data_IF_161105030434
#
_entry.id   IF_161105030434
#
_cell.length_a   1.000
_cell.length_b   1.000
_cell.length_c   1.000
_cell.angle_alpha   90.00
_cell.angle_beta   90.00
_cell.angle_gamma   90.00
#
_symmetry.space_group_name_H-M   'P 1'
#
loop_
_entity.id
_entity.type
_entity.pdbx_description
1 polymer ?
#
# COMPACT_ATOMS: atom_id res chain seq x y z
N UNK A 1 -6.93 35.97 10.47
CA UNK A 1 -6.67 36.24 9.39
C UNK A 1 -5.14 35.97 8.98
N UNK A 2 -5.33 34.30 8.63
CA UNK A 2 -4.36 33.91 8.27
C UNK A 2 -3.83 34.11 6.76
N UNK A 3 -3.02 34.78 6.86
CA UNK A 3 -2.23 34.88 5.06
C UNK A 3 -2.20 33.72 4.48
N UNK A 4 -2.77 33.09 3.65
CA UNK A 4 -2.51 31.75 3.04
C UNK A 4 -1.95 32.41 1.43
N UNK A 5 -0.42 32.83 1.98
CA UNK A 5 0.63 32.85 1.03
C UNK A 5 0.51 31.53 -0.09
N UNK A 6 -0.29 31.98 -1.27
CA UNK A 6 -0.21 31.28 -2.63
C UNK A 6 1.73 31.29 -2.64
N UNK A 7 1.76 30.06 -2.25
CA UNK A 7 3.28 29.44 -2.84
C UNK A 7 3.11 28.88 -4.49
N UNK A 8 3.08 29.41 -5.50
CA UNK A 8 2.96 28.73 -6.56
C UNK A 8 4.34 27.81 -6.83
N UNK A 9 4.35 26.96 -6.31
CA UNK A 9 5.54 26.25 -5.84
C UNK A 9 5.30 25.55 -7.07
N UNK A 10 6.47 25.38 -8.19
CA UNK A 10 6.23 24.90 -9.20
C UNK A 10 7.17 23.54 -9.03
N UNK A 11 6.33 22.31 -9.38
CA UNK A 11 6.70 20.89 -8.74
C UNK A 11 7.90 20.82 -9.74
N UNK A 12 9.29 20.30 -9.21
CA UNK A 12 10.12 19.76 -9.74
C UNK A 12 10.09 18.16 -10.17
N UNK A 13 10.54 18.11 -11.29
CA UNK A 13 10.13 16.45 -12.10
C UNK A 13 11.26 16.07 -11.93
N UNK A 14 12.23 14.44 -11.46
CA UNK A 14 13.57 14.09 -10.83
C UNK A 14 13.56 12.97 -11.62
N UNK A 15 14.32 12.76 -12.32
CA UNK A 15 14.29 11.53 -13.48
C UNK A 15 15.80 10.36 -13.27
N UNK A 16 16.49 11.22 -12.25
CA UNK A 16 17.52 10.14 -11.65
C UNK A 16 17.96 10.57 -10.63
N UNK A 17 18.99 9.84 -10.47
CA UNK A 17 19.65 9.94 -8.72
C UNK A 17 20.76 11.14 -8.77
N UNK A 18 20.97 12.09 -9.72
CA UNK A 18 21.25 12.97 -9.81
C UNK A 18 20.32 14.36 -9.74
N UNK A 19 19.18 14.07 -10.25
CA UNK A 19 18.22 15.15 -10.15
C UNK A 19 17.86 15.45 -8.42
N UNK A 20 17.70 14.12 -7.99
CA UNK A 20 17.27 13.59 -7.10
C UNK A 20 18.11 14.68 -5.67
N UNK A 21 19.56 13.93 -5.51
CA UNK A 21 20.37 14.77 -4.77
C UNK A 21 20.81 16.50 -4.72
N UNK A 22 20.81 16.67 -6.08
CA UNK A 22 20.68 18.23 -6.24
C UNK A 22 19.02 18.78 -5.65
N UNK A 23 18.07 18.08 -5.96
CA UNK A 23 16.95 19.08 -5.16
C UNK A 23 16.78 18.69 -3.89
N UNK A 24 17.46 17.68 -3.38
CA UNK A 24 16.93 17.34 -2.09
C UNK A 24 18.08 17.71 -1.20
N UNK A 25 19.44 18.66 -1.48
CA UNK A 25 19.83 19.37 -1.09
C UNK A 25 19.56 20.04 -0.07
N UNK A 26 20.19 20.25 1.80
CA UNK A 26 19.30 21.16 2.74
C UNK A 26 17.97 20.90 2.80
N UNK A 27 17.43 19.91 2.24
CA UNK A 27 15.74 19.41 2.21
C UNK A 27 15.61 19.10 4.00
N UNK A 28 14.84 19.92 4.96
CA UNK A 28 14.56 19.26 6.00
C UNK A 28 13.20 19.00 6.36
N UNK A 29 12.78 18.15 7.05
CA UNK A 29 11.62 17.64 7.17
C UNK A 29 10.66 17.27 6.51
N UNK A 30 11.23 16.40 5.23
CA UNK A 30 10.60 16.00 3.95
C UNK A 30 9.61 14.57 4.37
N UNK A 31 8.80 14.49 3.70
CA UNK A 31 7.92 13.78 3.64
C UNK A 31 7.55 12.79 2.77
N UNK A 32 7.62 11.26 2.37
CA UNK A 32 8.13 10.67 1.18
C UNK A 32 6.38 9.78 1.17
N UNK A 33 6.17 9.68 0.38
CA UNK A 33 4.92 9.14 -0.69
C UNK A 33 5.52 7.81 -1.70
N UNK A 34 5.76 6.39 -1.14
CA UNK A 34 5.89 5.54 -2.46
C UNK A 34 4.76 5.31 -2.68
N UNK A 35 4.52 5.33 -4.30
CA UNK A 35 3.55 4.57 -5.33
C UNK A 35 4.49 4.38 -6.70
N UNK A 36 3.52 3.85 -7.14
CA UNK A 36 3.29 2.53 -8.07
C UNK A 36 2.64 3.45 -9.54
N UNK A 37 2.08 4.35 -9.51
CA UNK A 37 1.65 5.25 -10.10
C UNK A 37 0.16 4.92 -10.47
N UNK A 38 -0.38 5.03 -11.26
CA UNK A 38 -2.06 4.92 -11.46
C UNK A 38 -2.62 5.42 -9.82
N UNK A 39 -2.52 7.03 -10.04
CA UNK A 39 -3.00 7.58 -8.29
C UNK A 39 -4.14 7.85 -8.66
N UNK A 40 -5.03 7.49 -7.67
CA UNK A 40 -6.20 7.68 -6.96
C UNK A 40 -6.75 8.09 -5.86
N UNK A 41 -8.08 8.79 -5.47
CA UNK A 41 -8.54 9.17 -4.02
C UNK A 41 -7.51 8.65 -2.54
N UNK A 42 -7.14 7.19 -2.87
CA UNK A 42 -6.61 6.70 -2.01
C UNK A 42 -4.82 7.39 -1.79
N UNK A 43 -4.35 7.21 -2.64
CA UNK A 43 -2.98 8.12 -3.05
C UNK A 43 -2.98 9.33 -2.24
N UNK A 44 -4.20 10.20 -3.19
CA UNK A 44 -3.91 11.57 -2.85
C UNK A 44 -4.08 11.96 -1.13
N UNK A 45 -5.20 10.74 -0.42
CA UNK A 45 -5.34 11.11 1.12
C UNK A 45 -4.19 10.97 1.22
N UNK A 46 -3.20 10.11 1.10
CA UNK A 46 -1.83 9.68 1.61
C UNK A 46 -0.74 10.91 1.05
N UNK A 47 -0.65 11.61 0.09
CA UNK A 47 -0.21 12.88 -0.22
C UNK A 47 -0.76 13.99 0.35
N UNK A 48 -2.20 14.39 0.41
CA UNK A 48 -1.94 15.65 1.45
C UNK A 48 -2.11 15.57 2.98
N UNK A 49 -2.05 14.07 3.47
CA UNK A 49 -1.52 13.90 4.99
C UNK A 49 0.12 14.40 5.26
N UNK A 50 0.95 13.91 3.90
CA UNK A 50 2.30 14.60 3.93
C UNK A 50 2.41 16.12 3.33
N UNK A 51 1.94 16.44 2.88
CA UNK A 51 1.84 18.17 2.51
C UNK A 51 1.01 19.03 4.10
N UNK A 52 0.49 18.07 4.76
CA UNK A 52 0.01 18.51 5.98
C UNK A 52 1.15 18.85 6.89
N UNK A 53 1.83 17.34 7.03
CA UNK A 53 2.77 17.24 7.85
C UNK A 53 4.15 17.36 8.01
N UNK A 54 4.33 17.80 6.52
CA UNK A 54 6.03 18.51 6.38
C UNK A 54 6.63 19.40 5.81
N UNK A 55 7.27 20.01 6.00
CA UNK A 55 7.85 21.30 4.61
C UNK A 55 7.70 21.13 3.56
N UNK A 56 7.96 19.91 2.87
CA UNK A 56 8.23 19.09 1.58
C UNK A 56 7.66 18.29 1.50
N UNK A 57 7.23 17.60 0.60
CA UNK A 57 6.90 16.71 -0.18
C UNK A 57 7.26 15.86 -1.29
N UNK A 58 7.97 14.52 -1.20
CA UNK A 58 8.29 13.83 -2.55
C UNK A 58 7.22 12.66 -2.82
N UNK A 59 6.67 12.72 -4.19
CA UNK A 59 6.48 11.30 -4.16
C UNK A 59 6.84 10.31 -5.38
N UNK A 60 7.26 9.00 -4.73
CA UNK A 60 7.87 8.52 -6.22
C UNK A 60 6.52 7.65 -6.94
N UNK A 61 6.83 7.63 -8.35
CA UNK A 61 6.52 6.83 -9.14
C UNK A 61 7.61 5.57 -9.94
N UNK A 62 7.28 4.04 -9.09
CA UNK A 62 8.68 3.60 -9.69
C UNK A 62 7.67 2.21 -9.23
N UNK A 63 7.14 1.71 -10.61
CA UNK A 63 6.94 -0.07 -11.32
C UNK A 63 8.04 -0.42 -10.79
N UNK A 64 7.90 -1.31 -9.27
CA UNK A 64 9.22 -2.17 -9.10
C UNK A 64 9.13 -3.86 -9.71
N UNK A 65 9.32 -4.09 -10.50
CA UNK A 65 9.92 -5.31 -11.08
C UNK A 65 9.87 -6.72 -10.32
N UNK A 66 10.72 -6.44 -9.16
CA UNK A 66 11.19 -7.15 -8.09
C UNK A 66 10.16 -7.97 -7.09
N UNK A 67 8.90 -7.14 -6.92
CA UNK A 67 7.52 -7.31 -5.79
C UNK A 67 6.46 -7.92 -6.74
N UNK A 68 6.95 -8.56 -7.95
CA UNK A 68 5.59 -9.42 -9.24
C UNK A 68 6.12 -10.72 -8.89
N UNK A 69 5.00 -11.63 -8.78
CA UNK A 69 5.53 -13.01 -8.96
C UNK A 69 5.09 -13.37 -9.82
N UNK A 70 4.35 -12.72 -10.95
CA UNK A 70 3.90 -12.89 -12.69
C UNK A 70 3.65 -11.97 -13.01
N UNK A 71 4.65 -12.03 -14.26
CA UNK A 71 4.87 -10.90 -15.42
C UNK A 71 3.55 -10.88 -15.76
N UNK A 72 2.61 -11.37 -15.70
CA UNK A 72 1.40 -10.86 -16.53
C UNK A 72 0.43 -10.01 -15.70
N UNK A 73 0.70 -9.36 -14.02
CA UNK A 73 0.36 -8.89 -13.38
C UNK A 73 1.41 -7.37 -13.71
N UNK A 74 2.52 -7.86 -14.15
CA UNK A 74 3.53 -6.78 -14.31
C UNK A 74 3.32 -5.77 -15.25
N UNK A 75 2.66 -6.42 -16.44
CA UNK A 75 2.89 -6.36 -17.89
C UNK A 75 1.40 -5.17 -18.01
N UNK A 76 0.24 -5.85 -16.98
CA UNK A 76 -1.15 -5.37 -17.25
C UNK A 76 -1.39 -4.22 -15.56
N UNK A 77 0.06 -4.16 -14.92
CA UNK A 77 -0.25 -3.16 -14.21
C UNK A 77 -0.71 -1.68 -14.75
N UNK A 78 -1.58 -1.13 -14.40
CA UNK A 78 -2.11 0.41 -14.57
C UNK A 78 -1.04 1.10 -14.97
N UNK A 79 -0.96 1.75 -15.92
CA UNK A 79 0.27 2.55 -16.03
C UNK A 79 -0.39 4.14 -17.00
N UNK A 80 -0.49 5.47 -16.11
CA UNK A 80 -1.10 6.57 -16.40
C UNK A 80 -0.40 7.62 -15.96
N UNK A 81 1.05 7.96 -16.54
CA UNK A 81 2.07 9.28 -15.98
C UNK A 81 1.31 10.32 -16.08
N UNK A 82 0.89 11.01 -17.50
CA UNK A 82 0.33 12.25 -17.87
C UNK A 82 -0.71 12.33 -16.69
N UNK A 83 -1.77 11.29 -16.22
CA UNK A 83 -2.49 11.71 -15.65
C UNK A 83 -2.02 12.18 -14.05
N UNK A 84 -1.14 10.99 -13.45
CA UNK A 84 -0.49 11.26 -12.56
C UNK A 84 0.33 12.07 -12.20
N UNK A 85 1.22 12.98 -13.28
CA UNK A 85 1.50 14.12 -13.52
C UNK A 85 0.95 15.51 -12.77
N UNK A 86 -0.33 15.50 -13.12
CA UNK A 86 -1.21 15.98 -13.88
C UNK A 86 -2.39 16.37 -11.84
N UNK A 87 -2.10 15.14 -11.62
CA UNK A 87 -3.05 15.11 -10.37
C UNK A 87 -1.95 15.72 -9.32
N UNK A 88 -0.60 15.36 -9.16
CA UNK A 88 0.45 16.04 -8.57
C UNK A 88 0.89 17.64 -8.39
N UNK A 89 0.62 18.12 -9.54
CA UNK A 89 1.01 19.04 -10.08
C UNK A 89 -0.44 20.05 -9.43
N UNK A 90 -1.79 19.42 -9.50
CA UNK A 90 -2.81 20.19 -8.43
C UNK A 90 -2.92 20.02 -7.64
N UNK A 91 -2.49 19.10 -6.46
CA UNK A 91 -2.20 18.81 -5.56
C UNK A 91 -0.84 19.85 -4.97
N UNK A 92 -0.12 20.80 -5.89
CA UNK A 92 1.23 21.79 -5.14
C UNK A 92 2.05 20.56 -4.66
N UNK A 93 2.73 19.25 -4.79
CA UNK A 93 3.70 18.20 -4.62
C UNK A 93 4.98 19.05 -5.55
N UNK A 94 6.03 19.57 -3.93
CA UNK A 94 7.19 19.79 -4.71
C UNK A 94 8.08 19.05 -4.93
N UNK A 95 8.07 17.76 -4.95
CA UNK A 95 8.98 16.68 -6.09
C UNK A 95 7.96 15.50 -6.16
N UNK A 96 8.30 15.48 -7.44
CA UNK A 96 8.05 13.99 -8.32
C UNK A 96 9.13 13.24 -8.64
N UNK A 97 9.80 11.96 -8.23
CA UNK A 97 10.82 11.30 -8.49
C UNK A 97 10.52 10.14 -9.12
N UNK A 98 10.68 9.95 -10.55
CA UNK A 98 10.42 9.13 -11.35
C UNK A 98 12.07 7.87 -12.14
N UNK A 99 12.20 6.84 -11.33
CA UNK A 99 13.54 6.54 -11.22
C UNK A 99 13.05 5.58 -12.12
N UNK A 100 14.48 4.96 -12.90
CA UNK A 100 14.56 3.62 -13.75
C UNK A 100 14.94 3.14 -12.79
N UNK A 101 14.90 1.33 -12.95
CA UNK A 101 15.67 0.68 -12.66
C UNK A 101 16.59 0.04 -12.05
N UNK A 102 18.01 1.21 -13.08
CA UNK A 102 19.27 1.47 -12.72
C UNK A 102 19.38 2.09 -11.65
N UNK A 103 18.41 3.44 -11.29
CA UNK A 103 18.84 4.35 -10.53
C UNK A 103 18.35 3.59 -8.82
N UNK A 104 17.27 2.88 -8.62
CA UNK A 104 16.87 1.94 -8.27
C UNK A 104 17.87 0.72 -7.72
N UNK A 105 18.37 0.29 -8.34
CA UNK A 105 18.85 -0.92 -8.26
C UNK A 105 20.75 -0.99 -8.76
N UNK A 106 21.13 -0.57 -7.86
CA UNK A 106 22.81 -0.87 -8.11
C UNK A 106 23.77 -1.70 -7.63
N UNK A 107 24.09 -2.23 -8.90
CA UNK A 107 24.52 -3.62 -8.42
C UNK A 107 25.75 -3.95 -7.64
N UNK A 108 25.83 -2.65 -6.78
CA UNK A 108 26.99 -2.79 -5.86
C UNK A 108 26.33 -3.39 -4.36
N UNK A 109 25.11 -3.38 -4.57
CA UNK A 109 24.04 -3.92 -2.62
C UNK A 109 23.75 -5.15 -3.19
N UNK A 110 24.31 -6.08 -3.07
CA UNK A 110 24.25 -7.57 -3.24
C UNK A 110 23.30 -8.28 -2.17
N UNK A 111 23.28 -7.26 -0.55
CA UNK A 111 22.12 -8.10 0.37
C UNK A 111 20.68 -8.41 0.21
N UNK A 112 20.57 -9.54 -0.02
CA UNK A 112 18.84 -10.03 -0.65
C UNK A 112 18.63 -10.15 1.15
N UNK A 113 17.33 -9.08 0.71
CA UNK A 113 16.36 -9.46 1.99
C UNK A 113 15.46 -10.54 1.90
N UNK A 114 15.42 -11.34 3.27
CA UNK A 114 15.27 -12.54 3.38
C UNK A 114 13.62 -12.26 4.92
N UNK A 115 12.61 -12.47 4.01
CA UNK A 115 11.59 -12.71 5.31
C UNK A 115 11.97 -13.61 6.37
N UNK A 116 11.69 -13.31 7.57
CA UNK A 116 11.83 -14.33 8.68
C UNK A 116 10.70 -15.33 8.56
N UNK A 117 10.80 -16.60 8.88
CA UNK A 117 9.46 -17.74 9.02
C UNK A 117 8.13 -16.96 9.46
N UNK A 118 8.25 -16.24 10.78
CA UNK A 118 7.14 -16.07 11.11
C UNK A 118 6.14 -14.89 10.51
N UNK A 119 6.76 -14.12 9.36
CA UNK A 119 6.20 -12.89 8.81
C UNK A 119 6.06 -13.97 7.73
N UNK A 120 6.17 -14.97 7.27
CA UNK A 120 5.52 -15.87 5.85
C UNK A 120 4.07 -16.33 6.02
N UNK A 121 3.27 -15.55 6.47
CA UNK A 121 1.57 -15.26 6.74
C UNK A 121 1.01 -14.58 5.43
N UNK A 122 -0.68 -14.45 5.59
CA UNK A 122 -1.19 -14.24 4.72
C UNK A 122 -1.02 -14.03 3.20
N UNK A 123 -0.72 -12.46 2.65
CA UNK A 123 -0.19 -12.29 1.43
C UNK A 123 1.23 -12.86 1.22
N UNK A 124 2.07 -12.86 2.30
CA UNK A 124 3.49 -13.46 1.79
C UNK A 124 3.69 -15.11 1.79
N UNK A 125 2.26 -15.43 2.41
CA UNK A 125 2.41 -17.23 2.10
C UNK A 125 1.76 -17.73 0.82
N UNK A 126 1.04 -16.62 -0.05
CA UNK A 126 0.51 -17.12 -1.08
C UNK A 126 1.73 -16.09 -2.55
N UNK A 127 2.48 -15.13 -1.79
CA UNK A 127 3.25 -14.55 -2.79
C UNK A 127 4.42 -14.19 -2.30
N UNK A 128 5.37 -15.79 -3.08
CA UNK A 128 6.49 -15.96 -2.42
C UNK A 128 7.77 -14.97 -3.06
N UNK A 129 8.51 -14.11 -2.50
CA UNK A 129 9.63 -13.17 -3.05
C UNK A 129 8.57 -11.94 -2.71
N UNK A 130 7.32 -11.49 -3.03
CA UNK A 130 7.40 -10.18 -2.79
C UNK A 130 7.44 -9.22 -1.83
N UNK A 131 7.26 -9.73 -0.82
CA UNK A 131 7.58 -8.99 0.46
C UNK A 131 8.93 -8.27 0.32
N UNK A 132 10.08 -9.49 0.30
CA UNK A 132 11.35 -9.42 0.09
C UNK A 132 11.84 -8.49 -0.95
N UNK A 133 10.55 -8.33 -2.22
CA UNK A 133 10.76 -6.89 -3.05
C UNK A 133 10.55 -5.37 -2.89
N UNK A 134 9.61 -5.56 -2.24
CA UNK A 134 8.79 -4.78 -1.57
C UNK A 134 9.92 -3.79 -0.47
N UNK A 135 10.22 -4.88 0.30
CA UNK A 135 11.70 -4.45 1.70
C UNK A 135 12.65 -3.63 0.67
N UNK A 136 12.90 -4.68 -0.46
CA UNK A 136 14.25 -4.30 -1.23
C UNK A 136 14.16 -2.52 -1.80
N UNK A 137 12.86 -2.50 -2.61
CA UNK A 137 13.19 -1.25 -3.29
C UNK A 137 12.35 0.02 -2.10
N UNK A 138 11.98 -0.40 -0.94
CA UNK A 138 11.49 0.51 0.09
C UNK A 138 12.97 0.72 0.76
N UNK A 139 13.73 0.17 0.81
CA UNK A 139 15.34 0.30 1.92
C UNK A 139 16.43 1.18 0.96
N UNK A 140 16.13 1.07 -0.86
CA UNK A 140 16.59 2.01 -1.46
C UNK A 140 15.96 3.09 -1.42
N UNK A 141 15.07 3.43 -1.74
CA UNK A 141 14.37 4.48 -1.70
C UNK A 141 14.49 5.23 -0.48
N UNK A 142 14.29 4.69 0.78
CA UNK A 142 14.38 5.51 1.94
C UNK A 142 15.86 5.40 1.78
N UNK A 143 17.12 5.24 1.87
CA UNK A 143 18.28 5.69 1.69
C UNK A 143 18.68 6.68 0.99
N UNK A 144 17.58 6.47 -0.63
CA UNK A 144 18.30 7.70 -1.33
C UNK A 144 17.90 9.20 -1.04
N UNK A 145 16.23 9.13 -0.69
CA UNK A 145 15.55 10.12 -0.29
C UNK A 145 16.06 10.50 1.19
N UNK A 146 16.26 9.88 2.24
CA UNK A 146 16.32 10.00 3.43
C UNK A 146 14.95 10.72 4.05
N UNK A 147 14.06 10.72 4.06
CA UNK A 147 12.80 11.21 4.09
C UNK A 147 12.56 11.35 5.91
N UNK A 148 11.94 12.04 6.50
CA UNK A 148 11.70 12.16 7.99
C UNK A 148 10.74 11.54 8.31
N UNK A 149 9.68 11.68 7.32
CA UNK A 149 8.35 10.80 7.35
C UNK A 149 8.16 9.74 6.25
N UNK A 150 7.51 8.91 5.70
CA UNK A 150 7.34 7.87 4.90
C UNK A 150 5.54 7.24 5.27
N UNK A 151 4.95 7.80 4.29
CA UNK A 151 3.34 7.57 4.13
C UNK A 151 2.74 6.56 3.43
N UNK A 152 2.32 5.51 4.59
CA UNK A 152 1.45 4.14 3.83
C UNK A 152 0.30 4.06 4.40
N UNK A 153 -0.52 3.06 3.00
CA UNK A 153 -2.27 3.00 3.62
C UNK A 153 -1.87 2.11 4.45
N UNK A 154 -3.16 2.34 5.09
CA UNK A 154 -3.71 0.77 5.98
C UNK A 154 -4.31 -0.44 5.32
N UNK A 155 -4.43 -0.17 4.26
CA UNK A 155 -5.26 -1.14 3.09
C UNK A 155 -4.33 -2.10 2.98
N UNK A 156 -3.21 -1.70 2.80
CA UNK A 156 -1.82 -3.19 2.37
C UNK A 156 -1.34 -3.09 4.20
N UNK A 157 -2.18 -4.02 4.67
CA UNK A 157 -1.56 -4.10 6.34
C UNK A 157 -0.86 -4.52 7.05
N UNK A 158 -0.38 -5.77 6.15
CA UNK A 158 1.14 -6.82 6.30
C UNK A 158 1.71 -6.03 5.72
N UNK A 159 2.13 -5.20 4.08
CA UNK A 159 3.26 -4.48 3.77
C UNK A 159 3.51 -3.45 4.68
N UNK A 160 2.57 -2.41 5.35
CA UNK A 160 2.90 -1.48 5.97
C UNK A 160 3.49 -1.73 7.57
N UNK A 161 2.91 -3.33 7.94
CA UNK A 161 3.67 -3.61 9.18
C UNK A 161 5.12 -4.00 9.05
N UNK A 162 5.15 -5.11 8.12
CA UNK A 162 6.69 -5.66 7.44
C UNK A 162 7.89 -4.09 7.04
N UNK A 163 7.39 -3.43 6.24
CA UNK A 163 8.04 -2.02 6.43
C UNK A 163 8.12 -0.91 7.21
N UNK A 164 7.52 -1.20 8.49
CA UNK A 164 7.70 0.11 9.50
C UNK A 164 8.55 -0.77 10.36
N UNK A 165 8.81 -2.18 10.63
CA UNK A 165 9.30 -2.84 11.50
C UNK A 165 10.64 -2.94 11.05
N UNK A 166 11.17 -2.79 9.21
CA UNK A 166 12.02 -2.82 8.68
C UNK A 166 12.63 -1.21 8.84
N UNK A 167 12.51 -0.33 8.35
CA UNK A 167 12.66 0.95 7.90
C UNK A 167 12.93 1.56 9.43
N UNK A 168 11.91 1.80 10.47
CA UNK A 168 12.31 2.14 11.46
C UNK A 168 13.08 1.89 12.63
N UNK A 169 13.61 0.41 12.84
CA UNK A 169 15.01 -0.09 13.01
C UNK A 169 15.93 0.28 12.55
N UNK A 170 16.13 0.38 10.99
CA UNK A 170 17.31 0.71 10.13
C UNK A 170 17.59 2.22 9.54
N UNK A 171 16.63 3.13 9.96
CA UNK A 171 16.59 4.66 10.01
C UNK A 171 15.91 5.42 10.54
N UNK A 172 16.43 6.38 10.87
CA UNK A 172 15.49 7.70 11.55
C UNK A 172 14.20 8.20 11.18
N UNK A 173 13.96 7.66 9.81
CA UNK A 173 12.58 7.84 9.28
C UNK A 173 11.51 7.19 9.74
N UNK A 174 10.28 7.91 10.03
CA UNK A 174 9.20 6.99 11.01
C UNK A 174 8.33 6.59 9.96
N UNK A 175 7.17 5.44 10.04
CA UNK A 175 6.11 5.26 9.02
C UNK A 175 4.76 5.83 9.70
N UNK A 176 4.56 6.39 8.72
CA UNK A 176 2.84 7.23 9.01
C UNK A 176 1.76 6.54 8.32
N UNK A 177 1.45 5.73 9.62
CA UNK A 177 -0.19 4.92 8.76
C UNK A 177 -1.28 5.77 8.15
N UNK A 178 -1.55 5.66 6.67
CA UNK A 178 -2.97 6.60 6.51
C UNK A 178 -3.90 5.28 6.51
N UNK A 179 -5.30 5.70 7.13
CA UNK A 179 -6.53 5.89 6.51
C UNK A 179 -6.64 4.89 4.94
N UNK A 180 -7.59 3.89 5.14
CA UNK A 180 -8.06 3.28 4.18
C UNK A 180 -9.02 4.01 3.52
N UNK A 181 -9.18 4.13 2.32
CA UNK A 181 -9.91 5.23 1.81
C UNK A 181 -11.09 4.25 0.42
N UNK A 182 -12.40 4.32 1.06
CA UNK A 182 -13.02 3.02 0.25
C UNK A 182 -14.39 4.15 -0.01
N UNK A 183 -15.09 3.95 -1.50
CA UNK A 183 -15.71 4.11 -2.26
C UNK A 183 -17.09 4.21 -1.37
N UNK A 184 -18.34 4.83 -1.96
CA UNK A 184 -19.78 4.91 -1.18
C UNK A 184 -19.75 3.23 -0.68
N UNK A 185 -20.16 2.75 -1.42
CA UNK A 185 -20.21 1.35 -1.32
C UNK A 185 -19.39 0.18 -0.26
N UNK A 186 -18.28 0.51 0.56
CA UNK A 186 -17.20 0.57 1.23
C UNK A 186 -16.01 -0.56 0.69
N UNK A 187 -15.98 -0.71 -0.40
CA UNK A 187 -14.81 -1.10 -1.55
C UNK A 187 -13.75 -0.10 -1.12
N UNK A 188 -12.33 -0.72 -0.53
CA UNK A 188 -10.98 -0.09 -0.54
C UNK A 188 -10.65 0.32 -1.92
N UNK A 189 -9.96 1.63 -1.74
CA UNK A 189 -9.48 2.02 -3.92
C UNK A 189 -8.36 1.11 -3.77
N UNK A 190 -8.38 0.69 -5.03
CA UNK A 190 -6.93 0.41 -5.56
C UNK A 190 -7.00 0.21 -7.00
N UNK A 191 -5.27 0.67 -7.52
CA UNK A 191 -5.17 0.70 -8.78
C UNK A 191 -5.81 -0.32 -9.65
N UNK A 192 -5.74 -1.52 -8.91
CA UNK A 192 -6.33 -3.07 -9.71
C UNK A 192 -8.46 -3.02 -9.70
N UNK A 193 -8.46 -1.96 -9.01
CA UNK A 193 -9.83 -1.74 -9.17
C UNK A 193 -10.48 -1.24 -11.15
N UNK A 194 -8.91 -0.39 -11.59
CA UNK A 194 -9.69 0.06 -13.03
C UNK A 194 -9.47 -1.45 -14.34
N UNK A 195 -8.96 -2.49 -13.35
CA UNK A 195 -9.05 -3.87 -13.99
C UNK A 195 -9.97 -4.30 -14.51
N UNK A 196 -11.46 -4.41 -13.44
CA UNK A 196 -12.08 -4.91 -13.34
C UNK A 196 -13.94 -4.01 -13.73
N UNK A 197 -14.66 -4.85 -14.52
CA UNK A 197 -15.47 -4.64 -15.01
C UNK A 197 -16.71 -4.16 -13.53
N UNK A 198 -17.52 -3.27 -14.15
CA UNK A 198 -18.75 -2.84 -13.22
C UNK A 198 -19.48 -4.17 -12.50
N UNK A 199 -19.71 -5.24 -13.50
CA UNK A 199 -20.58 -6.50 -12.09
C UNK A 199 -19.53 -6.53 -11.44
N UNK A 200 -18.15 -7.17 -11.72
CA UNK A 200 -17.23 -7.23 -10.69
C UNK A 200 -17.32 -6.46 -9.42
N UNK A 201 -16.86 -4.80 -9.36
CA UNK A 201 -16.70 -4.21 -8.61
C UNK A 201 -18.18 -4.42 -8.09
N UNK A 202 -19.36 -4.51 -8.46
CA UNK A 202 -20.34 -4.18 -7.59
C UNK A 202 -20.80 -5.36 -6.49
N UNK A 203 -20.17 -6.99 -7.23
CA UNK A 203 -19.97 -8.40 -6.29
C UNK A 203 -18.70 -7.87 -5.14
N UNK A 204 -17.45 -6.97 -5.62
CA UNK A 204 -16.67 -6.88 -4.83
C UNK A 204 -17.12 -5.91 -3.18
N UNK A 205 -18.57 -4.83 -3.65
CA UNK A 205 -18.68 -4.09 -2.77
C UNK A 205 -20.01 -4.76 -2.20
N UNK A 206 -20.47 -5.74 -2.51
CA UNK A 206 -21.42 -6.55 -1.46
C UNK A 206 -20.48 -7.38 -0.80
N UNK A 207 -19.62 -8.05 -1.16
CA UNK A 207 -18.20 -9.04 -0.50
C UNK A 207 -17.85 -8.73 0.69
N UNK A 208 -17.46 -7.07 0.51
CA UNK A 208 -16.95 -6.36 1.66
C UNK A 208 -18.27 -5.71 2.92
N UNK A 209 -19.29 -5.58 2.31
CA UNK A 209 -20.04 -5.03 3.26
C UNK A 209 -20.62 -6.09 4.26
N UNK A 210 -20.99 -7.59 3.03
CA UNK A 210 -21.15 -8.85 4.21
C UNK A 210 -20.40 -8.96 5.28
N UNK A 211 -18.41 -8.77 5.01
CA UNK A 211 -17.43 -9.22 5.69
C UNK A 211 -17.80 -7.89 6.79
N UNK A 212 -18.02 -6.58 6.47
CA UNK A 212 -17.78 -5.75 7.61
C UNK A 212 -18.80 -6.13 8.38
N UNK A 213 -20.14 -6.51 8.01
CA UNK A 213 -21.50 -7.26 8.93
C UNK A 213 -20.44 -8.14 9.95
N UNK A 214 -20.60 -9.19 8.70
CA UNK A 214 -19.47 -10.25 10.00
C UNK A 214 -18.78 -10.43 11.25
N UNK A 215 -17.63 -9.13 10.83
CA UNK A 215 -16.63 -8.85 11.84
C UNK A 215 -17.45 -7.91 13.02
N UNK A 216 -18.54 -7.41 12.74
CA UNK A 216 -19.39 -6.85 14.11
C UNK A 216 -20.10 -8.18 14.74
N UNK A 217 -20.39 -8.86 13.88
CA UNK A 217 -21.50 -10.13 14.79
C UNK A 217 -19.79 -10.83 15.14
N UNK A 218 -18.41 -10.60 15.32
CA UNK A 218 -17.62 -11.86 15.71
C UNK A 218 -17.62 -12.26 17.57
N UNK A 219 -18.23 -10.58 17.71
CA UNK A 219 -17.83 -10.59 19.43
C UNK A 219 -18.88 -10.92 20.39
N UNK A 220 -19.78 -11.65 19.33
CA UNK A 220 -20.89 -12.88 19.93
C UNK A 220 -20.89 -14.00 19.80
N UNK A 221 -19.52 -14.31 19.44
CA UNK A 221 -19.41 -15.77 18.31
C UNK A 221 -17.99 -16.88 19.78
N UNK A 222 -19.10 -17.96 20.45
CA UNK A 222 -18.18 -19.11 20.60
C UNK A 222 -16.85 -19.24 20.54
N UNK A 223 -16.66 -19.87 18.80
CA UNK A 223 -15.98 -20.34 18.34
C UNK A 223 -15.61 -19.36 16.92
N UNK A 224 -14.29 -18.60 17.20
CA UNK A 224 -13.99 -17.60 16.36
C UNK A 224 -13.53 -18.27 14.65
N UNK A 225 -13.04 -19.56 15.09
CA UNK A 225 -12.42 -20.32 14.06
C UNK A 225 -12.81 -21.10 13.34
N UNK A 226 -14.55 -21.65 13.31
CA UNK A 226 -14.85 -22.45 13.00
C UNK A 226 -15.71 -21.27 12.01
N UNK A 227 -15.91 -20.26 12.38
CA UNK A 227 -17.15 -18.96 12.16
C UNK A 227 -16.80 -18.24 10.59
N UNK A 228 -15.33 -17.96 11.21
CA UNK A 228 -14.02 -17.60 10.08
C UNK A 228 -14.33 -18.43 8.78
N UNK A 229 -13.94 -19.74 9.76
CA UNK A 229 -13.90 -20.86 8.30
C UNK A 229 -15.07 -21.07 7.57
N UNK A 230 -16.45 -21.13 8.10
CA UNK A 230 -17.52 -21.02 7.68
C UNK A 230 -18.17 -20.51 6.65
N UNK A 231 -17.78 -18.88 7.42
CA UNK A 231 -18.13 -17.40 6.44
C UNK A 231 -17.25 -17.77 4.74
N UNK A 232 -15.42 -18.07 4.99
CA UNK A 232 -15.01 -18.05 3.82
C UNK A 232 -16.09 -19.12 2.63
N UNK A 233 -16.10 -20.35 3.90
CA UNK A 233 -17.01 -21.12 2.30
C UNK A 233 -18.48 -20.60 1.91
N UNK A 234 -19.17 -20.15 3.05
CA UNK A 234 -20.13 -19.19 2.42
C UNK A 234 -20.32 -18.20 1.28
N UNK A 235 -18.79 -17.29 1.73
CA UNK A 235 -18.72 -16.14 0.70
C UNK A 235 -18.70 -16.99 -0.79
N UNK A 236 -17.36 -17.77 -0.71
CA UNK A 236 -17.09 -18.21 -1.92
C UNK A 236 -18.14 -18.68 -2.59
N UNK A 237 -19.05 -19.75 -1.67
CA UNK A 237 -20.01 -20.30 -2.58
C UNK A 237 -20.95 -19.25 -3.31
N UNK A 238 -21.50 -17.97 -2.50
CA UNK A 238 -22.30 -17.27 -2.52
C UNK A 238 -21.72 -16.57 -3.70
N UNK A 239 -20.39 -15.84 -3.87
CA UNK A 239 -20.56 -15.18 -4.84
C UNK A 239 -19.43 -16.02 -6.15
N UNK A 240 -19.47 -17.18 -6.05
CA UNK A 240 -18.38 -18.29 -7.00
C UNK A 240 -17.02 -17.60 -7.20
N UNK A 241 -16.35 -17.06 -6.13
CA UNK A 241 -15.41 -16.76 -6.23
C UNK A 241 -13.89 -18.18 -5.40
N UNK A 242 -12.72 -17.55 -5.87
CA UNK A 242 -11.81 -17.85 -4.58
C UNK A 242 -11.07 -17.17 -4.03
N UNK A 243 -11.60 -17.43 -2.26
CA UNK A 243 -11.25 -16.96 -1.09
C UNK A 243 -10.00 -16.97 -0.58
N UNK A 244 -8.49 -16.73 -1.63
CA UNK A 244 -7.22 -17.70 -0.89
C UNK A 244 -7.30 -17.87 0.86
N UNK A 245 -7.72 -16.43 1.14
CA UNK A 245 -7.77 -16.33 2.89
C UNK A 245 -8.71 -15.26 3.61
N UNK A 246 -9.27 -15.65 4.88
CA UNK A 246 -9.98 -15.42 5.44
C UNK A 246 -9.76 -15.69 7.25
N UNK A 247 -8.68 -14.18 7.52
CA UNK A 247 -8.07 -14.52 9.13
C UNK A 247 -8.51 -13.57 9.40
N UNK A 248 -9.07 -13.61 10.86
CA UNK A 248 -8.12 -13.05 12.05
C UNK A 248 -6.90 -12.75 12.29
N UNK A 249 -6.50 -11.58 12.40
CA UNK A 249 -5.18 -11.38 13.42
C UNK A 249 -5.26 -10.48 14.14
N UNK A 250 -4.12 -10.11 15.01
CA UNK A 250 -3.96 -9.40 16.07
C UNK A 250 -3.04 -7.75 14.90
N UNK A 251 -3.57 -6.47 15.44
CA UNK A 251 -2.89 -5.55 14.71
C UNK A 251 -1.44 -5.42 15.20
N UNK A 252 -1.08 -5.55 16.56
CA UNK A 252 0.20 -5.33 16.65
C UNK A 252 1.68 -6.35 16.34
N UNK A 253 1.14 -7.54 16.30
CA UNK A 253 2.02 -8.71 16.05
C UNK A 253 1.66 -9.30 14.59
N UNK A 254 0.30 -9.17 14.06
CA UNK A 254 -0.49 -9.94 13.06
C UNK A 254 -0.51 -11.57 13.41
N UNK A 255 -0.15 -12.15 14.55
CA UNK A 255 -0.28 -12.96 15.03
C UNK A 255 -1.66 -13.79 14.94
N UNK A 256 -2.38 -15.11 14.57
CA UNK A 256 -3.38 -15.17 14.14
C UNK A 256 -4.34 -15.07 15.81
N UNK A 257 -5.51 -14.71 16.13
CA UNK A 257 -5.98 -14.55 17.69
C UNK A 257 -7.37 -14.55 17.56
N UNK A 258 -8.07 -15.01 18.18
CA UNK A 258 -9.50 -15.38 18.76
C UNK A 258 -9.65 -14.03 19.34
N UNK A 259 -9.47 -13.30 19.82
CA UNK A 259 -10.21 -12.03 20.33
C UNK A 259 -10.08 -10.34 19.40
N UNK A 260 -11.26 -10.54 19.58
CA UNK A 260 -11.84 -9.22 18.26
C UNK A 260 -11.51 -7.99 18.64
N UNK A 261 -10.71 -7.64 19.82
CA UNK A 261 -10.76 -6.25 20.32
C UNK A 261 -8.84 -6.44 19.76
N UNK A 262 -8.36 -4.86 19.33
CA UNK A 262 -7.19 -4.97 18.50
C UNK A 262 -6.99 -6.02 17.33
N UNK A 263 -8.07 -6.53 16.60
CA UNK A 263 -7.62 -7.30 15.88
C UNK A 263 -8.15 -7.15 14.41
N UNK A 264 -8.00 -7.31 13.37
CA UNK A 264 -7.91 -7.36 11.85
C UNK A 264 -8.77 -8.31 11.21
N UNK A 265 -9.80 -8.40 10.68
CA UNK A 265 -10.15 -9.41 9.48
C UNK A 265 -9.98 -9.19 8.23
N UNK A 266 -8.34 -10.17 7.76
CA UNK A 266 -7.74 -10.18 6.55
C UNK A 266 -8.60 -11.23 5.43
N UNK A 267 -8.66 -10.50 4.24
CA UNK A 267 -9.16 -10.92 3.12
C UNK A 267 -7.87 -10.99 1.79
N UNK A 268 -7.95 -12.44 1.40
CA UNK A 268 -7.71 -12.01 -0.48
C UNK A 268 -8.80 -12.79 -0.99
N UNK A 269 -8.67 -12.37 -2.24
CA UNK A 269 -9.64 -13.23 -2.74
C UNK A 269 -9.77 -12.70 -4.62
N UNK A 270 -10.10 -13.56 -5.35
CA UNK A 270 -10.12 -13.23 -6.87
C UNK A 270 -11.51 -12.85 -7.39
N UNK A 271 -11.59 -12.36 -8.27
CA UNK A 271 -12.01 -11.47 -9.41
C UNK A 271 -11.86 -11.64 -11.10
N UNK A 272 -12.39 -12.51 -12.00
CA UNK A 272 -12.31 -11.98 -12.83
C UNK A 272 -10.28 -12.21 -13.02
N UNK A 273 -9.71 -12.99 -12.61
CA UNK A 273 -8.58 -13.41 -12.52
C UNK A 273 -7.61 -12.33 -11.68
N UNK A 274 -8.24 -11.08 -11.12
CA UNK A 274 -7.84 -10.34 -10.45
C UNK A 274 -7.73 -10.28 -8.83
N UNK A 275 -6.44 -10.28 -8.33
CA UNK A 275 -6.22 -10.43 -7.39
C UNK A 275 -6.24 -9.19 -5.94
N UNK A 276 -7.75 -9.20 -5.53
CA UNK A 276 -7.90 -8.25 -4.59
C UNK A 276 -7.34 -8.32 -3.10
N UNK A 277 -7.23 -7.46 -2.03
CA UNK A 277 -7.13 -7.69 -0.80
C UNK A 277 -7.95 -6.38 0.37
N UNK A 278 -8.46 -7.15 1.21
CA UNK A 278 -9.04 -5.88 2.20
C UNK A 278 -8.12 -6.59 3.72
N UNK A 279 -8.69 -5.66 4.77
CA UNK A 279 -8.56 -5.66 6.25
C UNK A 279 -9.88 -4.76 6.75
N UNK A 280 -10.13 -5.02 7.73
CA UNK A 280 -11.37 -4.61 8.38
C UNK A 280 -11.48 -4.82 10.08
#
# INVERSE_FOLDING_TARGET
MFYLLNRFIQMKILLNNNDLNEALNNVKNLGFVPTMGSLHKGHISLIKESLRKTNKTIVSIFINHRQFNNKKDFTKYPRNKKKDLSILKRLNVDFVYLPNAKDIYDYKRSKKIKLKKKDKILCAKYRTGHFEGVLDVMDRLVNKISPKYVFMGLKDFQQLFLVKNYIEKKYKSRIVPCKTVRNSNKLALSSRNLLLEKSAISMAEKLIQNLMNFKKSLSKVKDLKKDIYNQKIKLSQLYNINIEYLELRNEKNLKATSKTKNSKLFIAFYLDKIRLIDNI
#
